data_IF_079461931411
#
_entry.id   IF_079461931411
#
_cell.length_a   1.000
_cell.length_b   1.000
_cell.length_c   1.000
_cell.angle_alpha   90.00
_cell.angle_beta   90.00
_cell.angle_gamma   90.00
#
_symmetry.space_group_name_H-M   'P 1'
#
loop_
_entity.id
_entity.type
_entity.pdbx_description
1 polymer ?
#
# COMPACT_ATOMS: atom_id res chain seq x y z
N UNK A 1 3.20 -3.08 25.94
CA UNK A 1 2.27 -1.91 25.23
C UNK A 1 1.84 -2.73 24.20
N UNK A 2 0.92 -3.21 23.56
CA UNK A 2 0.74 -4.46 22.20
C UNK A 2 0.18 -3.31 21.67
N UNK A 3 1.42 -2.69 20.43
CA UNK A 3 1.16 -2.16 19.28
C UNK A 3 0.07 -2.66 18.27
N UNK A 4 -0.90 -2.11 18.48
CA UNK A 4 -2.01 -2.89 17.52
C UNK A 4 -1.81 -1.94 16.26
N UNK A 5 -1.06 -2.55 15.49
CA UNK A 5 -0.55 -2.16 13.91
C UNK A 5 -1.69 -2.25 13.09
N UNK A 6 -2.89 -3.15 13.70
CA UNK A 6 -4.09 -2.94 12.71
C UNK A 6 -4.79 -1.77 12.93
N UNK A 7 -4.37 -0.82 13.95
CA UNK A 7 -5.15 0.58 14.41
C UNK A 7 -4.69 1.54 13.40
N UNK A 8 -3.52 1.21 13.13
CA UNK A 8 -2.65 2.44 12.22
C UNK A 8 -2.86 2.14 10.32
N UNK A 9 -3.00 0.63 10.35
CA UNK A 9 -3.70 0.17 8.91
C UNK A 9 -4.36 0.70 8.62
N UNK A 10 -6.08 0.67 9.66
CA UNK A 10 -7.31 0.95 9.38
C UNK A 10 -7.61 2.91 9.36
N UNK A 11 -6.89 3.72 10.17
CA UNK A 11 -6.04 5.01 9.63
C UNK A 11 -5.98 5.10 8.38
N UNK A 12 -4.86 4.65 8.04
CA UNK A 12 -3.81 4.92 6.49
C UNK A 12 -5.49 4.57 5.24
N UNK A 13 -6.21 3.68 5.50
CA UNK A 13 -7.34 3.26 4.48
C UNK A 13 -8.11 4.11 4.85
N UNK A 14 -8.46 4.71 6.14
CA UNK A 14 -9.63 5.87 6.07
C UNK A 14 -9.34 6.96 5.32
N UNK A 15 -7.94 7.42 5.41
CA UNK A 15 -7.40 8.37 4.36
C UNK A 15 -7.18 8.60 3.11
N UNK A 16 -7.13 7.31 2.82
CA UNK A 16 -6.81 7.09 1.20
C UNK A 16 -8.18 6.98 0.27
N UNK A 17 -8.89 6.45 1.28
CA UNK A 17 -10.60 5.84 0.62
C UNK A 17 -11.12 7.41 0.73
N UNK A 18 -10.97 8.36 1.77
CA UNK A 18 -11.12 9.89 1.71
C UNK A 18 -10.68 10.58 0.43
N UNK A 19 -9.72 10.38 0.24
CA UNK A 19 -9.16 10.84 -1.27
C UNK A 19 -9.44 10.58 -2.44
N UNK A 20 -9.93 9.58 -2.64
CA UNK A 20 -10.07 8.86 -4.01
C UNK A 20 -11.25 9.09 -4.07
N UNK A 21 -12.36 9.22 -2.96
CA UNK A 21 -13.52 9.63 -2.57
C UNK A 21 -13.40 10.97 -3.31
N UNK A 22 -12.62 11.90 -2.86
CA UNK A 22 -12.81 13.17 -3.39
C UNK A 22 -12.13 13.29 -4.87
N UNK A 23 -11.55 12.47 -5.19
CA UNK A 23 -11.18 12.68 -6.72
C UNK A 23 -12.43 12.75 -7.43
N UNK A 24 -13.37 11.88 -7.29
CA UNK A 24 -14.30 11.65 -7.82
C UNK A 24 -15.39 12.57 -8.00
N UNK A 25 -15.34 13.71 -7.43
CA UNK A 25 -15.94 15.26 -7.22
C UNK A 25 -15.25 16.60 -8.31
N UNK A 26 -14.58 15.83 -8.73
CA UNK A 26 -13.74 16.46 -10.17
C UNK A 26 -15.11 16.49 -11.44
N UNK A 27 -15.61 15.45 -11.30
CA UNK A 27 -17.19 15.09 -12.37
C UNK A 27 -18.16 16.19 -12.15
N UNK A 28 -17.99 16.51 -10.64
CA UNK A 28 -19.24 17.74 -10.75
C UNK A 28 -18.51 19.04 -11.12
N UNK A 29 -17.43 19.14 -11.47
CA UNK A 29 -17.09 20.82 -12.10
C UNK A 29 -17.24 20.58 -13.36
N UNK A 30 -17.83 21.70 -13.85
CA UNK A 30 -18.30 22.11 -14.98
C UNK A 30 -16.61 22.15 -16.29
N UNK A 31 -16.02 23.45 -15.60
CA UNK A 31 -15.08 23.32 -16.37
C UNK A 31 -13.87 22.71 -16.27
N UNK A 32 -13.31 22.22 -17.09
CA UNK A 32 -12.04 21.30 -17.57
C UNK A 32 -11.13 21.53 -16.85
N UNK A 33 -10.55 23.29 -16.93
CA UNK A 33 -9.48 23.49 -15.73
C UNK A 33 -9.59 23.37 -14.63
N UNK A 34 -10.31 23.89 -14.06
CA UNK A 34 -10.81 23.20 -12.39
C UNK A 34 -10.72 22.17 -12.39
N UNK A 35 -11.52 21.19 -13.06
CA UNK A 35 -11.48 19.50 -13.08
C UNK A 35 -9.69 19.13 -12.87
N UNK A 36 -9.04 19.64 -13.81
CA UNK A 36 -7.51 19.44 -13.81
C UNK A 36 -6.89 19.68 -12.66
N UNK A 37 -7.30 21.01 -12.29
CA UNK A 37 -6.48 21.36 -11.45
C UNK A 37 -6.75 20.67 -9.54
N UNK A 38 -7.82 20.30 -9.67
CA UNK A 38 -8.52 20.06 -8.34
C UNK A 38 -7.69 18.20 -8.62
N UNK A 39 -7.95 17.57 -9.95
CA UNK A 39 -6.98 16.31 -10.22
C UNK A 39 -6.00 16.55 -9.71
N UNK A 40 -5.06 16.97 -9.89
CA UNK A 40 -3.44 17.20 -10.05
C UNK A 40 -3.43 17.44 -8.30
N UNK A 41 -3.73 18.27 -7.69
CA UNK A 41 -4.33 18.46 -6.48
C UNK A 41 -4.85 17.36 -5.51
N UNK A 42 -5.24 16.82 -5.86
CA UNK A 42 -5.74 14.92 -5.47
C UNK A 42 -4.90 14.26 -5.44
N UNK A 43 -4.36 14.19 -6.61
CA UNK A 43 -2.63 13.30 -6.77
C UNK A 43 -1.17 13.25 -6.68
N UNK A 44 -1.29 14.45 -6.02
CA UNK A 44 -0.23 15.35 -5.24
C UNK A 44 -0.35 14.68 -3.85
N UNK A 45 -1.78 15.11 -3.19
CA UNK A 45 -1.80 14.42 -1.89
C UNK A 45 -1.41 13.05 -1.79
N UNK A 46 -2.05 12.29 -2.43
CA UNK A 46 -1.53 11.11 -2.63
C UNK A 46 -0.41 10.78 -2.45
N UNK A 47 0.22 11.32 -3.19
CA UNK A 47 1.97 11.24 -3.72
C UNK A 47 2.49 11.56 -2.17
N UNK A 48 1.79 12.62 -1.49
CA UNK A 48 2.48 12.87 -0.33
C UNK A 48 2.31 12.21 0.69
N UNK A 49 1.00 11.98 0.91
CA UNK A 49 0.56 10.71 1.45
C UNK A 49 1.58 9.18 1.63
N UNK A 50 2.15 8.96 0.36
CA UNK A 50 2.57 7.59 0.35
C UNK A 50 3.89 7.81 1.10
N UNK A 51 4.67 9.33 0.57
CA UNK A 51 6.25 9.58 1.22
C UNK A 51 5.68 9.57 3.10
N UNK A 52 4.26 10.23 3.46
CA UNK A 52 4.42 9.94 4.99
C UNK A 52 4.32 8.81 5.31
N UNK A 53 3.37 7.85 4.78
CA UNK A 53 3.36 6.59 5.41
C UNK A 53 4.90 5.76 4.82
N UNK A 54 5.07 6.03 4.28
CA UNK A 54 6.89 5.18 3.80
C UNK A 54 7.73 5.65 5.34
N UNK A 55 7.85 6.57 5.63
CA UNK A 55 8.77 7.07 7.00
C UNK A 55 8.23 6.17 8.52
N UNK A 56 6.85 5.56 8.36
CA UNK A 56 6.02 5.01 9.31
C UNK A 56 6.76 3.77 9.33
N UNK A 57 6.74 2.48 8.05
CA UNK A 57 6.81 1.69 7.85
C UNK A 57 8.21 1.36 7.41
N UNK A 58 9.03 0.10 8.23
CA UNK A 58 9.72 -0.27 8.20
C UNK A 58 10.36 -0.77 6.88
N UNK A 59 10.85 -0.39 5.52
CA UNK A 59 11.33 -0.79 4.57
C UNK A 59 11.55 -2.34 4.21
N UNK A 60 10.47 -3.37 4.13
CA UNK A 60 10.41 -4.49 4.12
C UNK A 60 10.72 -4.83 2.68
N UNK A 61 11.46 -6.02 2.21
CA UNK A 61 11.14 -6.58 1.25
C UNK A 61 10.53 -7.16 0.08
N UNK A 62 9.20 -7.06 0.82
CA UNK A 62 7.84 -7.67 0.06
C UNK A 62 6.61 -6.94 -0.21
N UNK A 63 6.32 -7.05 -0.81
CA UNK A 63 4.91 -5.94 -1.15
C UNK A 63 3.87 -6.35 -0.42
N UNK A 64 3.53 -5.45 0.52
CA UNK A 64 2.73 -5.76 1.62
C UNK A 64 1.09 -4.89 0.97
N UNK A 65 0.30 -5.84 1.85
CA UNK A 65 -1.32 -5.51 1.39
C UNK A 65 -1.44 -4.34 1.25
N UNK A 66 -0.75 -2.91 2.13
CA UNK A 66 -1.15 -1.70 2.42
C UNK A 66 -0.34 -1.23 1.31
N UNK A 67 1.12 -1.22 0.92
CA UNK A 67 1.37 -0.88 -0.31
C UNK A 67 0.63 -0.95 -1.32
N UNK A 68 0.11 -2.25 -1.79
CA UNK A 68 -0.91 -2.39 -2.96
C UNK A 68 -2.45 -1.72 -2.98
N UNK A 69 -2.86 -1.85 -2.17
CA UNK A 69 -3.85 -0.15 -1.35
C UNK A 69 -3.67 1.06 -1.75
N UNK A 70 -1.81 1.10 -1.62
CA UNK A 70 -1.86 2.56 -1.91
C UNK A 70 -1.71 2.70 -3.64
N UNK A 71 -0.62 2.15 -4.09
CA UNK A 71 -0.80 1.72 -5.33
C UNK A 71 -1.79 1.63 -6.53
N UNK A 72 -3.07 0.60 -6.03
CA UNK A 72 -4.30 0.97 -6.48
C UNK A 72 -5.20 1.87 -6.60
N UNK A 73 -5.11 2.86 -5.53
CA UNK A 73 -5.82 4.33 -5.21
C UNK A 73 -5.27 4.76 -6.68
N UNK A 74 -3.22 5.11 -6.20
CA UNK A 74 -2.65 5.69 -7.49
C UNK A 74 -3.02 6.03 -8.81
N UNK A 75 -3.34 4.22 -9.13
CA UNK A 75 -3.34 3.87 -10.43
C UNK A 75 -5.58 4.39 -10.63
N UNK A 76 -6.05 4.54 -9.99
CA UNK A 76 -7.53 4.84 -9.52
C UNK A 76 -7.33 5.95 -10.13
N UNK A 77 -6.92 6.79 -8.98
CA UNK A 77 -6.98 8.76 -9.38
C UNK A 77 -6.19 8.75 -10.98
N UNK A 78 -4.79 8.08 -11.24
CA UNK A 78 -4.38 8.20 -12.71
C UNK A 78 -5.49 7.78 -13.74
N UNK A 79 -6.40 6.61 -13.54
CA UNK A 79 -7.31 6.46 -14.71
C UNK A 79 -8.64 7.83 -14.76
N UNK A 80 -8.57 8.61 -14.02
CA UNK A 80 -9.92 9.74 -13.90
C UNK A 80 -8.73 10.51 -14.56
N UNK A 81 -7.81 11.16 -13.77
CA UNK A 81 -7.45 11.90 -14.81
C UNK A 81 -7.05 11.61 -16.07
N UNK A 82 -6.70 10.53 -16.76
CA UNK A 82 -6.86 9.54 -18.01
C UNK A 82 -8.34 9.99 -18.87
N UNK A 83 -9.31 9.90 -17.71
CA UNK A 83 -10.87 9.71 -18.04
C UNK A 83 -11.21 11.33 -18.72
N UNK A 84 -10.93 11.83 -17.84
CA UNK A 84 -10.96 13.77 -17.73
C UNK A 84 -10.53 14.49 -19.30
N UNK A 85 -9.21 13.99 -19.16
CA UNK A 85 -8.10 14.20 -20.65
C UNK A 85 -8.56 13.68 -22.01
N UNK A 86 -9.41 12.29 -22.08
CA UNK A 86 -10.14 11.45 -22.90
C UNK A 86 -11.37 12.29 -23.31
N UNK A 87 -12.33 13.03 -22.55
CA UNK A 87 -13.64 14.14 -22.69
C UNK A 87 -12.93 14.84 -23.32
N UNK A 88 -12.27 15.64 -22.61
CA UNK A 88 -11.45 16.89 -23.38
C UNK A 88 -11.53 16.75 -24.69
N UNK A 89 -10.21 15.63 -25.26
CA UNK A 89 -9.88 15.27 -26.41
C UNK A 89 -10.11 15.04 -27.68
N UNK A 90 -11.82 14.10 -27.44
CA UNK A 90 -13.10 13.83 -28.01
C UNK A 90 -13.92 15.27 -28.57
N UNK A 91 -13.79 16.13 -28.21
CA UNK A 91 -13.98 17.96 -27.96
C UNK A 91 -15.84 17.44 -27.98
N UNK A 92 -16.34 17.11 -26.89
CA UNK A 92 -17.62 16.54 -26.55
C UNK A 92 -18.01 17.83 -26.31
N UNK A 93 -19.07 18.83 -27.08
CA UNK A 93 -20.12 20.38 -26.88
C UNK A 93 -20.37 19.92 -25.22
N UNK A 94 -20.45 21.48 -24.34
CA UNK A 94 -20.42 21.18 -23.15
C UNK A 94 -21.92 20.61 -22.73
N UNK A 95 -23.33 20.69 -23.97
CA UNK A 95 -24.76 20.67 -23.09
C UNK A 95 -24.38 18.72 -23.37
N UNK A 96 -23.42 17.74 -24.03
CA UNK A 96 -23.35 16.60 -24.71
C UNK A 96 -22.80 16.30 -23.69
N UNK A 97 -21.72 16.65 -23.05
CA UNK A 97 -20.80 16.54 -21.79
C UNK A 97 -21.59 16.12 -20.67
N UNK A 98 -22.29 16.73 -20.34
CA UNK A 98 -23.30 16.75 -18.99
C UNK A 98 -24.09 15.33 -18.68
N UNK A 99 -24.86 15.13 -20.02
CA UNK A 99 -25.54 13.61 -20.41
C UNK A 99 -24.71 12.55 -19.57
N UNK A 100 -23.14 12.50 -20.31
CA UNK A 100 -22.59 11.43 -20.62
C UNK A 100 -21.46 11.72 -19.36
N UNK A 101 -20.99 12.78 -18.96
CA UNK A 101 -20.82 13.24 -17.67
C UNK A 101 -21.35 12.35 -16.36
N UNK A 102 -22.55 12.45 -16.16
CA UNK A 102 -23.66 11.60 -14.74
C UNK A 102 -23.32 9.84 -14.93
N UNK A 103 -23.38 9.18 -15.88
CA UNK A 103 -23.19 7.72 -15.71
C UNK A 103 -22.20 7.55 -15.63
N UNK A 104 -21.18 7.89 -16.42
CA UNK A 104 -19.42 7.97 -15.89
C UNK A 104 -19.31 8.38 -14.74
N UNK A 105 -19.67 8.88 -13.54
CA UNK A 105 -19.63 9.35 -12.29
C UNK A 105 -20.00 7.95 -11.40
N UNK A 106 -21.28 7.41 -11.84
CA UNK A 106 -22.12 6.60 -11.63
C UNK A 106 -21.51 5.30 -11.41
N UNK A 107 -20.67 4.65 -12.52
CA UNK A 107 -19.86 3.94 -12.93
C UNK A 107 -18.24 3.81 -12.31
N UNK A 108 -18.18 5.16 -12.12
CA UNK A 108 -16.87 5.70 -10.98
C UNK A 108 -16.70 5.24 -9.91
N UNK A 109 -18.06 5.45 -9.29
CA UNK A 109 -18.56 5.55 -7.77
C UNK A 109 -18.82 3.88 -7.31
N UNK A 110 -19.32 3.57 -8.52
CA UNK A 110 -19.88 1.59 -8.39
C UNK A 110 -18.59 1.04 -8.33
N UNK A 111 -17.54 0.88 -9.41
CA UNK A 111 -15.99 0.81 -9.20
C UNK A 111 -15.47 0.54 -8.17
N UNK A 112 -15.91 2.19 -7.75
CA UNK A 112 -14.97 2.69 -6.41
C UNK A 112 -15.39 1.99 -5.11
N UNK A 113 -16.63 1.54 -4.78
CA UNK A 113 -17.69 0.91 -3.76
C UNK A 113 -17.33 -0.86 -4.03
N UNK A 114 -16.84 -1.10 -5.52
CA UNK A 114 -16.88 -2.89 -5.28
C UNK A 114 -15.34 -3.00 -4.91
N UNK A 115 -14.58 -2.17 -5.52
CA UNK A 115 -12.88 -2.44 -5.07
C UNK A 115 -12.95 -2.32 -3.35
N UNK A 116 -13.23 -1.34 -2.88
CA UNK A 116 -13.36 -1.25 -1.46
C UNK A 116 -14.25 -2.21 -0.63
N UNK A 117 -14.81 -3.19 -1.25
CA UNK A 117 -16.05 -4.02 -0.50
C UNK A 117 -15.02 -5.58 -1.40
N UNK A 118 -14.52 -5.77 -1.83
CA UNK A 118 -13.61 -6.59 -2.08
C UNK A 118 -12.65 -6.44 -1.31
N UNK A 119 -11.63 -5.60 -0.90
CA UNK A 119 -11.10 -4.97 -0.52
C UNK A 119 -10.64 -5.40 0.90
N UNK A 120 -12.29 -5.10 1.80
CA UNK A 120 -13.02 -4.85 2.93
C UNK A 120 -12.69 -6.45 3.49
N UNK A 121 -13.62 -6.85 2.37
CA UNK A 121 -14.04 -8.67 2.38
C UNK A 121 -12.45 -9.27 2.51
N UNK A 122 -11.82 -8.86 1.50
CA UNK A 122 -10.33 -9.58 1.43
C UNK A 122 -9.64 -9.20 2.73
N UNK A 123 -9.61 -8.50 3.79
CA UNK A 123 -9.06 -7.90 5.16
C UNK A 123 -9.83 -8.76 6.16
N UNK A 124 -10.89 -9.09 5.91
CA UNK A 124 -11.74 -9.44 7.07
C UNK A 124 -11.99 -10.89 6.74
N UNK A 125 -11.99 -11.91 5.72
CA UNK A 125 -11.93 -13.28 5.52
C UNK A 125 -10.68 -13.77 5.51
N UNK A 126 -9.72 -12.89 4.88
CA UNK A 126 -8.03 -13.67 4.65
C UNK A 126 -7.81 -14.11 6.54
N UNK A 127 -8.43 -15.56 7.11
CA UNK A 127 -7.21 -15.66 8.03
C UNK A 127 -6.68 -15.12 8.71
N UNK A 128 -6.00 -14.62 9.81
CA UNK A 128 -4.72 -14.20 10.70
C UNK A 128 -3.74 -15.14 10.55
N UNK A 129 -3.60 -16.14 9.21
CA UNK A 129 -1.96 -16.48 9.57
C UNK A 129 -1.40 -15.88 9.75
N UNK A 130 -0.92 -15.60 11.16
CA UNK A 130 0.72 -15.07 11.69
C UNK A 130 1.70 -15.73 10.73
N UNK A 131 2.32 -15.11 10.35
CA UNK A 131 3.51 -15.83 8.61
C UNK A 131 4.23 -17.02 9.26
N UNK A 132 4.14 -17.99 8.44
CA UNK A 132 5.31 -19.36 8.25
C UNK A 132 6.28 -18.55 7.90
N UNK A 133 6.14 -17.28 7.94
CA UNK A 133 7.73 -16.47 7.18
C UNK A 133 8.24 -16.22 8.26
N UNK A 134 7.80 -15.90 9.43
CA UNK A 134 8.01 -15.06 10.97
C UNK A 134 9.27 -16.03 11.77
N UNK A 135 8.34 -17.52 11.75
CA UNK A 135 8.31 -18.42 12.36
C UNK A 135 9.40 -19.06 11.71
N UNK A 136 9.79 -19.06 10.06
CA UNK A 136 10.73 -19.61 9.54
C UNK A 136 12.38 -18.52 9.97
N UNK A 137 12.00 -17.33 9.61
CA UNK A 137 13.31 -16.49 10.04
C UNK A 137 13.85 -16.33 11.63
N UNK A 138 12.50 -16.73 12.07
CA UNK A 138 13.05 -17.09 14.32
C UNK A 138 14.19 -18.55 13.97
N UNK A 139 13.45 -19.45 13.00
CA UNK A 139 14.05 -20.62 12.77
C UNK A 139 15.21 -20.72 12.00
N UNK A 140 15.82 -19.56 10.98
CA UNK A 140 16.92 -19.23 10.73
C UNK A 140 17.48 -18.36 11.49
N UNK A 141 17.43 -17.65 12.61
CA UNK A 141 17.89 -16.81 12.98
C UNK A 141 18.75 -18.02 14.50
N UNK A 142 17.73 -18.52 14.75
CA UNK A 142 17.82 -19.68 15.61
C UNK A 142 18.72 -20.91 15.11
N UNK A 143 19.14 -21.19 14.09
CA UNK A 143 19.85 -22.26 13.93
C UNK A 143 21.44 -21.48 12.98
N UNK A 144 21.30 -20.45 13.03
CA UNK A 144 22.17 -19.47 12.91
C UNK A 144 23.21 -18.91 14.31
N UNK A 145 22.63 -19.41 15.59
CA UNK A 145 23.22 -19.16 16.67
C UNK A 145 23.58 -20.21 17.16
N UNK A 146 23.13 -21.38 16.71
CA UNK A 146 23.26 -23.16 17.09
C UNK A 146 24.75 -22.83 16.22
N UNK A 147 25.38 -22.84 15.12
CA UNK A 147 26.38 -22.82 14.31
C UNK A 147 27.43 -22.01 14.82
N UNK A 148 27.13 -20.47 15.23
CA UNK A 148 28.53 -20.16 16.05
C UNK A 148 28.58 -20.54 17.18
N UNK A 149 27.93 -21.35 17.83
CA UNK A 149 27.88 -21.63 19.31
C UNK A 149 28.34 -22.97 19.38
N UNK A 150 28.35 -23.94 18.12
CA UNK A 150 29.13 -25.20 18.26
C UNK A 150 30.57 -24.92 17.49
N UNK A 151 30.87 -23.86 16.44
CA UNK A 151 31.91 -23.43 16.08
C UNK A 151 33.01 -22.51 17.20
N UNK A 152 32.34 -22.28 17.86
CA UNK A 152 33.16 -21.52 19.22
C UNK A 152 33.36 -22.42 20.27
N UNK A 153 32.94 -23.73 20.42
CA UNK A 153 33.35 -24.65 21.18
C UNK A 153 34.48 -25.64 20.61
N UNK A 154 34.40 -25.81 19.17
CA UNK A 154 35.32 -26.13 18.57
C UNK A 154 36.50 -25.74 18.64
N UNK A 155 36.80 -24.70 18.39
CA UNK A 155 37.19 -23.56 18.47
C UNK A 155 37.98 -23.55 19.59
N UNK A 156 37.20 -23.26 21.28
CA UNK A 156 37.95 -23.62 22.44
C UNK A 156 38.49 -24.46 22.66
N UNK A 157 38.24 -26.05 22.05
CA UNK A 157 38.37 -27.11 22.45
C UNK A 157 40.25 -27.63 21.77
N UNK A 158 39.95 -26.95 20.31
CA UNK A 158 41.43 -26.83 19.81
C UNK A 158 42.44 -26.34 20.26
N UNK A 159 41.94 -24.49 20.69
CA UNK A 159 43.14 -23.91 21.83
C UNK A 159 43.88 -24.52 23.09
N UNK A 160 42.56 -25.28 23.69
CA UNK A 160 42.58 -25.97 25.34
C UNK A 160 43.64 -27.31 24.62
N UNK A 161 43.80 -27.75 23.62
CA UNK A 161 44.49 -29.07 23.19
C UNK A 161 46.44 -28.84 23.02
N UNK A 162 45.80 -27.73 22.14
CA UNK A 162 47.12 -26.79 21.68
C UNK A 162 48.39 -26.14 22.76
N UNK A 163 47.22 -25.78 24.02
CA UNK A 163 47.76 -25.28 25.64
C UNK A 163 48.40 -26.60 26.12
N UNK A 164 47.80 -27.59 26.28
CA UNK A 164 48.13 -28.81 26.56
C UNK A 164 49.37 -29.58 25.97
N UNK A 165 49.70 -29.60 25.02
CA UNK A 165 50.74 -29.80 24.71
C UNK A 165 51.82 -29.43 24.85
N UNK A 166 52.07 -28.11 25.50
CA UNK A 166 53.24 -27.43 25.68
C UNK A 166 53.77 -27.43 27.22
N UNK A 167 53.26 -28.82 27.95
CA UNK A 167 53.88 -29.52 29.05
C UNK A 167 54.63 -31.21 29.42
#
# INVERSE_FOLDING_TARGET
AQRSWFFYFHRVILVLSMLTVSANAAFLLEEYADQVEFLTNVFLTEVAYLYIIGEYIPAVSYITILDAYVYTSLVYVFLIVLQCGALYFVGVEQEVSRDIRHPFFFVNVAIFFLIQIVFGVYVVCKPRDEPEIVTMFERLAAKERRQTKGLLKTFTAATAESSGLAK
#
